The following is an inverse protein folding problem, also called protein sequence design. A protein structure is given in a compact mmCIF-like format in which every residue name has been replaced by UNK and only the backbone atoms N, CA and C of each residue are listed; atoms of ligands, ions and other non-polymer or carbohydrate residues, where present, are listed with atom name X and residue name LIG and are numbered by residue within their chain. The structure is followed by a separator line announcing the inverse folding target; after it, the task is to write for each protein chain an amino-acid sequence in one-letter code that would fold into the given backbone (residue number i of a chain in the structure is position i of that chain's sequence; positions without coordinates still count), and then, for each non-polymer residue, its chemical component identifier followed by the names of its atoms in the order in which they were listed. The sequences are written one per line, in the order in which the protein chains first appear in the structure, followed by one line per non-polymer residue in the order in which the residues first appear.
data_IF_382625045005
#
_entry.id   IF_382625045005
#
_cell.length_a   1.000
_cell.length_b   1.000
_cell.length_c   1.000
_cell.angle_alpha   90.00
_cell.angle_beta   90.00
_cell.angle_gamma   90.00
#
_symmetry.space_group_name_H-M   'P 1'
#
loop_
_entity.id
_entity.type
_entity.pdbx_description
1 polymer ?
#
# COMPACT_ATOMS: atom_id res chain seq x y z
N UNK A 1 0.94 -29.51 16.79
CA UNK A 1 1.50 -28.67 15.52
C UNK A 1 0.18 -27.50 14.72
N UNK A 2 -0.51 -27.30 14.96
CA UNK A 2 -1.46 -26.34 14.35
C UNK A 2 -1.26 -25.28 13.93
N UNK A 3 -0.92 -24.82 12.29
CA UNK A 3 -0.82 -23.40 11.82
C UNK A 3 -2.46 -22.93 11.81
N UNK A 4 -2.29 -21.74 12.31
CA UNK A 4 -3.19 -20.99 12.60
C UNK A 4 -2.90 -20.03 10.92
N UNK A 5 -3.87 -20.67 10.04
CA UNK A 5 -4.04 -20.21 8.93
C UNK A 5 -4.82 -19.10 9.01
N UNK A 6 -4.32 -17.74 9.17
CA UNK A 6 -4.62 -16.06 9.24
C UNK A 6 -5.95 -16.23 8.14
N UNK A 7 -7.11 -16.11 7.82
CA UNK A 7 -7.84 -16.28 7.16
C UNK A 7 -7.82 -14.25 6.61
N UNK A 8 -6.99 -14.26 5.37
CA UNK A 8 -6.92 -13.18 5.30
C UNK A 8 -8.66 -12.32 4.57
N UNK A 9 -8.88 -11.79 4.67
CA UNK A 9 -10.49 -11.19 4.98
C UNK A 9 -10.01 -10.65 3.24
N UNK A 10 -10.45 -11.58 2.00
CA UNK A 10 -10.95 -11.17 0.94
C UNK A 10 -11.65 -10.59 0.79
N UNK A 11 -11.64 -9.04 0.19
CA UNK A 11 -12.72 -8.20 -0.68
C UNK A 11 -12.14 -8.29 -1.99
N UNK A 12 -13.30 -9.23 -2.59
CA UNK A 12 -13.14 -8.69 -4.17
C UNK A 12 -13.57 -7.64 -5.09
N UNK A 13 -14.25 -6.79 -4.39
CA UNK A 13 -14.91 -5.31 -4.74
C UNK A 13 -13.34 -4.41 -4.49
N UNK A 14 -12.29 -4.51 -4.12
CA UNK A 14 -11.15 -4.11 -4.16
C UNK A 14 -9.96 -4.19 -5.06
N UNK A 15 -10.62 -5.20 -5.84
CA UNK A 15 -9.61 -5.45 -6.44
C UNK A 15 -9.96 -5.58 -8.06
N UNK A 16 -9.32 -5.29 -9.33
CA UNK A 16 -9.33 -5.59 -10.65
C UNK A 16 -10.49 -6.62 -11.00
N UNK A 17 -11.49 -6.56 -11.71
CA UNK A 17 -12.75 -8.19 -12.26
C UNK A 17 -11.23 -8.75 -12.94
N UNK A 18 -10.28 -8.65 -13.38
CA UNK A 18 -9.52 -10.16 -13.53
C UNK A 18 -8.48 -10.53 -12.41
N UNK A 19 -9.07 -10.19 -11.18
CA UNK A 19 -8.09 -10.28 -10.19
C UNK A 19 -6.64 -10.07 -10.02
N UNK A 20 -5.54 -10.40 -9.20
CA UNK A 20 -4.61 -9.90 -8.82
C UNK A 20 -4.02 -8.64 -8.27
N UNK A 21 -5.11 -7.48 -9.12
CA UNK A 21 -4.20 -5.79 -9.07
C UNK A 21 -5.25 -5.72 -8.07
N UNK A 22 -4.77 -4.59 -7.33
CA UNK A 22 -5.60 -3.49 -6.04
C UNK A 22 -5.82 -2.78 -6.62
N UNK A 23 -7.40 -2.18 -6.41
CA UNK A 23 -7.28 -0.80 -6.84
C UNK A 23 -7.16 0.18 -5.58
N UNK A 24 -6.61 0.98 -6.52
CA UNK A 24 -5.49 2.13 -5.63
C UNK A 24 -6.88 3.73 -5.64
N UNK A 25 -7.42 4.03 -6.79
CA UNK A 25 -8.05 4.95 -7.22
C UNK A 25 -9.70 4.84 -7.94
N UNK A 26 -10.15 5.28 -7.72
CA UNK A 26 -11.60 5.52 -8.66
C UNK A 26 -11.62 7.12 -8.72
N UNK A 27 -11.41 7.15 -9.84
CA UNK A 27 -12.44 8.52 -10.75
C UNK A 27 -13.81 8.18 -11.20
N UNK A 28 -14.67 9.33 -11.00
CA UNK A 28 -15.65 8.97 -11.06
C UNK A 28 -16.00 10.31 -12.60
N UNK A 29 -16.50 9.96 -13.67
CA UNK A 29 -16.97 10.94 -14.55
C UNK A 29 -18.25 11.00 -15.10
N UNK A 30 -18.71 11.94 -15.58
CA UNK A 30 -20.23 12.41 -15.73
C UNK A 30 -19.95 12.12 -17.43
N UNK A 31 -20.45 11.31 -18.01
CA UNK A 31 -20.31 10.85 -19.35
C UNK A 31 -21.41 12.02 -20.06
N UNK A 32 -22.42 12.49 -19.85
CA UNK A 32 -23.41 13.50 -20.38
C UNK A 32 -22.74 14.71 -20.53
N UNK A 33 -21.12 15.02 -19.51
CA UNK A 33 -20.77 16.89 -19.38
C UNK A 33 -19.30 16.52 -20.69
N UNK A 34 -18.45 15.29 -20.38
CA UNK A 34 -17.24 14.55 -20.62
C UNK A 34 -17.24 14.45 -22.15
N UNK A 35 -18.05 13.66 -22.12
CA UNK A 35 -18.57 12.41 -23.58
C UNK A 35 -19.31 12.99 -24.69
N UNK A 36 -20.28 13.90 -23.82
CA UNK A 36 -20.81 14.55 -25.35
C UNK A 36 -20.36 14.85 -26.37
N UNK A 37 -19.42 15.70 -26.12
CA UNK A 37 -18.77 16.59 -27.36
C UNK A 37 -17.88 15.79 -27.93
N UNK A 38 -17.05 15.80 -29.60
CA UNK A 38 -16.14 15.61 -29.87
C UNK A 38 -14.73 15.97 -29.02
N UNK A 39 -14.50 17.15 -29.23
CA UNK A 39 -13.31 17.08 -27.99
C UNK A 39 -13.20 16.62 -26.84
N UNK A 40 -14.23 16.80 -25.82
CA UNK A 40 -14.50 16.34 -24.62
C UNK A 40 -14.13 14.62 -24.60
N UNK A 41 -14.46 13.85 -25.79
CA UNK A 41 -14.12 12.52 -26.30
C UNK A 41 -12.73 12.19 -26.55
N UNK A 42 -12.00 13.07 -27.35
CA UNK A 42 -10.60 13.08 -27.23
C UNK A 42 -9.64 13.73 -26.56
N UNK A 43 -10.23 14.77 -25.40
CA UNK A 43 -9.33 15.09 -24.91
C UNK A 43 -9.66 13.96 -23.40
N UNK A 44 -10.63 13.25 -22.86
CA UNK A 44 -10.99 12.19 -22.33
C UNK A 44 -10.23 10.60 -22.47
N UNK A 45 -9.93 10.72 -24.15
CA UNK A 45 -9.25 9.33 -24.49
C UNK A 45 -7.43 9.83 -24.01
N UNK A 46 -7.51 10.85 -24.67
CA UNK A 46 -5.59 11.38 -24.06
C UNK A 46 -5.41 11.49 -22.97
N UNK A 47 -5.93 11.37 -21.91
CA UNK A 47 -6.35 11.25 -20.40
C UNK A 47 -5.92 10.27 -20.31
N UNK A 48 -6.30 9.34 -20.72
CA UNK A 48 -6.39 7.39 -20.44
C UNK A 48 -5.26 7.33 -21.17
N UNK A 49 -4.67 7.60 -21.75
CA UNK A 49 -3.67 7.23 -22.84
C UNK A 49 -2.67 7.81 -22.49
N UNK A 50 -2.40 8.72 -21.65
CA UNK A 50 -1.43 9.45 -20.66
C UNK A 50 -1.05 8.46 -19.78
N UNK A 51 -2.75 7.78 -18.98
CA UNK A 51 -1.96 7.74 -17.75
C UNK A 51 -1.72 5.78 -18.00
N UNK A 52 -2.17 5.32 -18.82
CA UNK A 52 -1.27 4.18 -19.65
C UNK A 52 0.16 4.37 -20.16
N UNK A 53 0.78 5.29 -20.44
CA UNK A 53 1.95 5.84 -21.25
C UNK A 53 2.89 6.03 -19.83
N UNK A 54 2.23 6.21 -18.35
CA UNK A 54 3.01 6.22 -17.64
C UNK A 54 3.11 5.48 -16.74
N UNK A 55 2.23 4.07 -17.27
CA UNK A 55 2.44 2.64 -16.96
C UNK A 55 1.73 2.70 -15.74
N UNK A 56 0.46 3.21 -15.56
CA UNK A 56 -0.50 2.88 -14.55
C UNK A 56 -1.58 2.10 -14.99
N UNK A 57 -2.40 0.56 -14.87
CA UNK A 57 -2.99 0.17 -15.07
C UNK A 57 -4.50 0.71 -15.33
N UNK A 58 -5.68 0.58 -15.86
CA UNK A 58 -6.22 0.95 -15.90
C UNK A 58 -8.08 -0.04 -16.33
N UNK A 59 -8.94 0.15 -15.33
CA UNK A 59 -10.14 -0.80 -15.47
C UNK A 59 -11.55 0.57 -15.77
N UNK A 60 -12.11 0.45 -17.55
CA UNK A 60 -13.33 1.68 -17.13
C UNK A 60 -14.38 0.11 -17.02
N UNK A 61 -15.17 1.13 -16.06
CA UNK A 61 -16.44 0.24 -15.95
C UNK A 61 -17.66 0.86 -15.86
N UNK A 62 -18.72 1.09 -17.06
CA UNK A 62 -19.75 1.83 -16.53
C UNK A 62 -21.03 1.11 -15.96
N UNK A 63 -21.12 0.69 -14.51
CA UNK A 63 -21.96 0.30 -13.89
C UNK A 63 -23.62 1.18 -13.89
N UNK A 64 -24.27 0.57 -15.00
CA UNK A 64 -25.88 1.04 -14.91
C UNK A 64 -26.51 1.10 -13.76
N UNK A 65 -26.84 1.88 -13.10
CA UNK A 65 -28.07 2.96 -12.56
C UNK A 65 -28.00 3.90 -12.96
N UNK A 66 -26.98 5.32 -13.06
CA UNK A 66 -27.13 6.32 -13.57
C UNK A 66 -26.47 6.05 -14.84
N UNK A 67 -27.31 6.66 -16.07
CA UNK A 67 -26.52 6.34 -17.90
C UNK A 67 -25.44 7.36 -17.90
N UNK A 68 -25.41 8.28 -16.93
CA UNK A 68 -24.91 9.67 -17.16
C UNK A 68 -23.25 9.23 -16.40
N UNK A 69 -22.77 8.38 -15.72
CA UNK A 69 -21.61 8.09 -14.82
C UNK A 69 -20.80 6.89 -15.36
N UNK A 70 -19.92 7.33 -15.19
CA UNK A 70 -18.57 5.91 -15.42
C UNK A 70 -17.73 6.10 -14.50
N UNK A 71 -17.01 5.23 -14.01
CA UNK A 71 -16.25 4.93 -13.40
C UNK A 71 -15.03 4.38 -14.03
N UNK A 72 -13.69 4.89 -13.49
CA UNK A 72 -12.16 4.52 -14.27
C UNK A 72 -11.65 4.31 -13.05
N UNK A 73 -10.95 2.69 -12.28
CA UNK A 73 -10.15 2.09 -11.47
C UNK A 73 -8.62 2.01 -11.99
N UNK A 74 -8.09 2.48 -11.39
CA UNK A 74 -6.61 2.40 -11.27
C UNK A 74 -5.90 1.81 -10.28
N UNK A 75 -4.72 0.94 -10.82
CA UNK A 75 -3.75 0.27 -10.21
C UNK A 75 -2.65 0.79 -10.24
N UNK A 76 -1.59 1.26 -9.75
CA UNK A 76 -0.59 1.83 -9.80
C UNK A 76 0.53 0.85 -9.61
N UNK A 77 1.57 0.25 -10.30
CA UNK A 77 2.82 -0.72 -10.58
C UNK A 77 3.37 -0.39 -9.42
N UNK A 78 3.96 -1.34 -8.59
CA UNK A 78 5.01 -0.97 -7.42
C UNK A 78 5.91 -0.31 -7.96
N UNK A 79 6.89 -0.25 -9.24
CA UNK A 79 7.73 0.23 -9.25
C UNK A 79 7.47 1.89 -9.90
N UNK A 80 6.54 2.27 -10.40
CA UNK A 80 5.56 3.57 -10.52
C UNK A 80 5.38 3.93 -8.85
N UNK A 81 5.29 3.36 -7.82
CA UNK A 81 5.44 4.09 -6.35
C UNK A 81 6.64 4.39 -6.08
N UNK A 82 7.56 3.92 -5.95
CA UNK A 82 8.58 3.78 -5.46
C UNK A 82 9.25 4.77 -6.77
N UNK A 83 8.96 5.48 -8.13
CA UNK A 83 10.10 6.60 -8.46
C UNK A 83 9.52 7.82 -7.78
N UNK A 84 7.49 7.38 -7.87
CA UNK A 84 6.74 8.79 -6.95
C UNK A 84 7.24 8.80 -5.47
N UNK A 85 7.49 7.52 -4.90
CA UNK A 85 8.21 8.15 -3.53
C UNK A 85 9.60 9.10 -3.58
N UNK A 86 10.32 8.05 -4.10
CA UNK A 86 11.52 8.89 -4.57
C UNK A 86 11.57 10.98 -5.23
N UNK A 87 10.66 10.66 -6.05
CA UNK A 87 10.45 12.16 -6.10
C UNK A 87 9.50 13.26 -5.29
N UNK A 88 8.94 12.38 -4.36
CA UNK A 88 8.44 13.40 -3.41
C UNK A 88 9.11 13.16 -1.54
N UNK A 89 10.76 12.45 -1.59
CA UNK A 89 11.27 12.30 -0.35
C UNK A 89 10.13 11.79 0.14
N UNK A 90 9.32 10.60 0.48
CA UNK A 90 8.96 9.45 1.11
C UNK A 90 10.17 8.19 1.52
N UNK A 91 10.62 8.46 2.82
CA UNK A 91 11.47 7.20 2.92
C UNK A 91 10.57 5.62 3.17
N UNK A 92 11.37 5.24 2.29
CA UNK A 92 10.65 3.70 2.71
C UNK A 92 11.51 2.94 2.92
N UNK A 93 10.64 2.59 4.30
CA UNK A 93 11.89 1.40 5.09
C UNK A 93 12.16 0.57 5.14
N UNK A 94 12.01 -0.22 3.62
CA UNK A 94 12.13 -1.20 2.89
C UNK A 94 13.95 -0.84 2.10
N UNK A 95 14.18 0.36 1.61
CA UNK A 95 14.94 0.95 0.80
C UNK A 95 16.13 1.53 1.83
N UNK A 96 15.94 1.63 3.14
CA UNK A 96 16.98 2.57 4.06
C UNK A 96 16.62 1.52 5.17
N UNK A 97 16.91 -0.10 5.64
CA UNK A 97 16.50 -0.79 6.90
C UNK A 97 17.94 0.02 8.04
N UNK A 98 18.44 1.00 7.38
CA UNK A 98 19.05 1.55 8.48
C UNK A 98 18.33 2.62 9.09
N UNK A 99 17.33 3.08 8.98
CA UNK A 99 16.21 3.99 9.51
C UNK A 99 16.32 3.29 11.38
N UNK A 100 17.20 4.38 12.03
CA UNK A 100 17.05 3.37 13.48
C UNK A 100 15.76 3.40 13.65
N UNK A 101 15.01 2.11 13.90
CA UNK A 101 13.94 2.10 14.61
C UNK A 101 13.78 3.07 15.81
N UNK A 102 12.71 3.84 14.56
CA UNK A 102 12.78 5.19 15.73
C UNK A 102 13.27 5.69 17.23
N UNK A 103 14.30 6.19 17.78
CA UNK A 103 15.21 6.15 18.79
C UNK A 103 15.08 4.83 19.73
N UNK A 104 16.24 5.21 19.88
CA UNK A 104 16.39 5.22 21.64
C UNK A 104 15.26 6.03 22.20
N UNK A 105 14.51 5.71 22.29
CA UNK A 105 13.34 6.33 22.88
C UNK A 105 14.01 7.21 24.32
N UNK A 106 13.96 7.91 24.41
CA UNK A 106 14.74 8.58 25.57
C UNK A 106 13.34 8.57 26.91
N UNK A 107 12.27 8.20 27.05
CA UNK A 107 11.69 7.43 27.49
C UNK A 107 12.01 8.18 29.07
N UNK A 108 11.04 9.17 29.02
CA UNK A 108 11.26 9.52 31.01
C UNK A 108 10.95 8.35 31.70
N UNK A 109 11.56 8.34 32.85
CA UNK A 109 11.93 7.09 33.74
C UNK A 109 10.83 6.66 34.23
N UNK A 110 9.46 7.61 34.24
CA UNK A 110 8.56 7.01 34.25
C UNK A 110 7.14 6.10 33.44
N UNK A 111 8.08 6.07 31.92
CA UNK A 111 7.50 5.18 31.26
C UNK A 111 8.25 3.95 30.56
N UNK A 112 9.21 3.84 31.22
CA UNK A 112 10.48 2.70 30.87
C UNK A 112 9.48 1.65 31.26
N UNK A 113 9.39 0.44 30.26
CA UNK A 113 8.88 -0.44 30.38
C UNK A 113 9.80 -1.65 30.36
N UNK A 114 9.76 -2.92 30.67
CA UNK A 114 10.65 -3.94 30.35
C UNK A 114 10.57 -4.44 28.70
N UNK A 115 9.66 -3.68 28.33
CA UNK A 115 9.65 -4.17 27.07
C UNK A 115 9.68 -3.09 25.78
N UNK A 116 9.98 -1.68 26.41
CA UNK A 116 10.61 -1.02 25.66
C UNK A 116 11.99 -0.49 25.99
N UNK A 117 12.36 -1.27 27.16
CA UNK A 117 13.95 -1.04 27.31
C UNK A 117 14.62 -2.74 27.44
N UNK A 118 15.84 -2.89 26.67
CA UNK A 118 16.17 -4.31 26.79
C UNK A 118 17.30 -4.54 28.01
N UNK A 119 16.13 -5.04 28.55
CA UNK A 119 16.79 -5.51 30.33
C UNK A 119 16.97 -7.35 29.84
N UNK A 120 17.66 -7.61 29.76
CA UNK A 120 18.12 -8.89 29.75
C UNK A 120 18.08 -9.94 30.77
N UNK A 121 17.63 -9.24 31.95
CA UNK A 121 17.53 -10.10 33.46
C UNK A 121 15.66 -9.85 33.62
N UNK A 122 15.33 -9.67 32.80
CA UNK A 122 13.64 -9.28 32.85
C UNK A 122 12.98 -10.46 32.90
N UNK A 123 12.28 -11.03 33.32
CA UNK A 123 11.24 -12.19 33.92
C UNK A 123 10.91 -12.05 32.27
N UNK A 124 10.58 -11.35 31.50
CA UNK A 124 9.56 -11.57 30.32
C UNK A 124 11.19 -11.90 29.57
N UNK A 125 12.13 -11.72 29.57
CA UNK A 125 13.07 -12.58 28.03
C UNK A 125 13.23 -13.93 28.64
N UNK A 126 13.45 -14.23 29.98
CA UNK A 126 13.38 -15.42 30.50
C UNK A 126 12.54 -16.40 29.50
N UNK A 127 10.98 -15.89 29.60
CA UNK A 127 9.79 -16.63 29.04
C UNK A 127 10.28 -16.94 27.63
N UNK A 128 10.82 -15.91 26.53
CA UNK A 128 10.88 -16.28 25.41
C UNK A 128 12.32 -15.87 24.84
N UNK A 129 13.05 -16.60 25.01
CA UNK A 129 14.79 -16.75 24.75
C UNK A 129 15.11 -16.40 23.18
N UNK A 130 14.37 -17.62 22.96
CA UNK A 130 14.17 -18.24 21.38
C UNK A 130 14.08 -17.13 20.30
N UNK A 131 12.80 -16.22 20.69
CA UNK A 131 12.50 -15.32 19.88
C UNK A 131 12.91 -14.15 19.91
N UNK A 132 13.78 -13.70 20.58
CA UNK A 132 14.58 -12.47 21.16
C UNK A 132 16.13 -12.77 20.50
N UNK A 133 17.12 -14.03 21.12
CA UNK A 133 18.17 -14.04 20.68
C UNK A 133 18.77 -14.05 19.87
N UNK A 134 18.90 -13.44 18.80
CA UNK A 134 19.84 -13.89 17.18
C UNK A 134 20.83 -14.70 17.76
N UNK A 135 20.58 -15.85 17.11
CA UNK A 135 21.41 -16.83 16.49
C UNK A 135 22.87 -15.83 16.16
N UNK A 136 23.68 -16.28 16.70
CA UNK A 136 24.96 -15.65 15.40
C UNK A 136 25.40 -16.83 14.65
N UNK A 137 24.76 -16.75 13.54
CA UNK A 137 25.37 -18.02 12.36
C UNK A 137 26.98 -18.46 12.99
N UNK A 138 27.39 -19.45 13.37
CA UNK A 138 28.46 -20.18 12.70
C UNK A 138 28.57 -19.87 11.75
N UNK A 139 30.49 -19.34 11.26
CA UNK A 139 30.80 -19.54 10.62
C UNK A 139 31.24 -20.74 9.74
#
# INVERSE_FOLDING_TARGET
MGEKSTREIFFPELYFRTGGRRIDFVILISTKTILSTEKGRDKFANFLDQLEDMGMDLEYTSHSKDEDLAFIKIHVPHAILEDFADATNIDLVFKTPSLPLVHKLNMSKCLRTALSYNDERSPIYYRAKETIGRKKAKK
#
